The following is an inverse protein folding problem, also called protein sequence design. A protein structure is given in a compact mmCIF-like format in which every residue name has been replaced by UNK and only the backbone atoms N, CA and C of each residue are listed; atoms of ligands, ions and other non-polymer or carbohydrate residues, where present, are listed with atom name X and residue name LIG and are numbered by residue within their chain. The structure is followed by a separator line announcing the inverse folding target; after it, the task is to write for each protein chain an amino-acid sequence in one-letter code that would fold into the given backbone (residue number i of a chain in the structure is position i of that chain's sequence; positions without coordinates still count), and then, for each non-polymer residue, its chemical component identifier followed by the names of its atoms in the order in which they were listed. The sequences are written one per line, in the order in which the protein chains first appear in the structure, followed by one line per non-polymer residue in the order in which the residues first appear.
data_IF_934369296321
#
_entry.id   IF_934369296321
#
_cell.length_a   1.000
_cell.length_b   1.000
_cell.length_c   1.000
_cell.angle_alpha   90.00
_cell.angle_beta   90.00
_cell.angle_gamma   90.00
#
_symmetry.space_group_name_H-M   'P 1'
#
loop_
_entity.id
_entity.type
_entity.pdbx_description
1 polymer ?
#
# COMPACT_ATOMS: atom_id res chain seq x y z
N UNK A 1 -1.07 -3.06 -28.55
CA UNK A 1 -0.12 -2.50 -27.42
C UNK A 1 0.61 -3.82 -26.42
N UNK A 2 0.18 -4.76 -26.10
CA UNK A 2 1.13 -5.95 -25.02
C UNK A 2 2.45 -6.08 -25.78
N UNK A 3 2.08 -7.00 -26.95
CA UNK A 3 2.61 -7.60 -27.77
C UNK A 3 3.98 -6.67 -28.05
N UNK A 4 3.74 -5.09 -28.77
CA UNK A 4 4.77 -3.76 -28.69
C UNK A 4 5.47 -3.57 -27.20
N UNK A 5 5.36 -3.91 -25.88
CA UNK A 5 5.82 -3.51 -24.73
C UNK A 5 6.56 -4.98 -24.25
N UNK A 6 6.68 -6.02 -24.77
CA UNK A 6 7.10 -7.60 -24.72
C UNK A 6 7.87 -7.35 -25.75
N UNK A 7 8.30 -6.45 -27.10
CA UNK A 7 9.26 -6.34 -27.86
C UNK A 7 10.38 -6.03 -26.91
N UNK A 8 11.69 -6.90 -27.32
CA UNK A 8 13.08 -6.41 -26.95
C UNK A 8 14.00 -5.70 -27.99
N UNK A 9 14.79 -5.07 -27.05
CA UNK A 9 15.51 -4.02 -28.46
C UNK A 9 16.10 -4.70 -29.68
N UNK A 10 16.69 -5.87 -29.38
CA UNK A 10 17.02 -6.66 -30.10
C UNK A 10 16.44 -7.03 -32.03
N UNK A 11 14.72 -6.33 -31.67
CA UNK A 11 13.82 -6.57 -32.51
C UNK A 11 13.84 -5.08 -33.28
N UNK A 12 14.06 -4.19 -33.19
CA UNK A 12 14.39 -3.14 -34.02
C UNK A 12 16.04 -2.77 -34.85
N UNK A 13 15.63 -2.63 -35.67
CA UNK A 13 16.73 -2.44 -37.16
C UNK A 13 17.52 -0.74 -36.29
N UNK A 14 16.86 0.13 -35.91
CA UNK A 14 17.42 1.43 -35.24
C UNK A 14 17.81 1.07 -33.92
N UNK A 15 18.72 1.71 -33.34
CA UNK A 15 19.60 1.96 -32.55
C UNK A 15 19.97 3.50 -31.62
N UNK A 16 19.80 3.41 -30.39
CA UNK A 16 20.63 4.84 -29.87
C UNK A 16 18.87 6.20 -29.77
N UNK A 17 19.26 7.47 -30.11
CA UNK A 17 18.39 8.32 -29.94
C UNK A 17 17.26 8.12 -31.18
N UNK A 18 17.71 7.55 -32.31
CA UNK A 18 16.38 7.41 -33.23
C UNK A 18 15.43 6.13 -32.72
N UNK A 19 16.21 5.18 -32.33
CA UNK A 19 15.03 3.84 -31.77
C UNK A 19 14.51 4.74 -30.40
N UNK A 20 14.80 5.37 -29.13
CA UNK A 20 14.04 6.09 -28.73
C UNK A 20 13.21 7.10 -28.39
N UNK A 21 12.84 7.84 -29.60
CA UNK A 21 12.03 8.75 -30.44
C UNK A 21 11.18 8.37 -30.86
N UNK A 22 10.98 6.93 -31.63
CA UNK A 22 9.90 6.20 -32.15
C UNK A 22 9.33 5.43 -31.00
N UNK A 23 10.31 4.87 -30.06
CA UNK A 23 9.85 4.26 -29.19
C UNK A 23 8.66 4.66 -27.97
N UNK A 24 9.16 6.36 -27.83
CA UNK A 24 8.52 7.31 -27.38
C UNK A 24 7.30 7.57 -27.50
N UNK A 25 7.61 8.37 -29.28
CA UNK A 25 5.73 8.67 -29.99
C UNK A 25 4.68 7.23 -30.22
N UNK A 26 5.20 6.43 -30.16
CA UNK A 26 4.32 5.09 -29.96
C UNK A 26 3.93 4.72 -28.50
N UNK A 27 4.58 5.10 -27.31
CA UNK A 27 3.87 4.63 -26.34
C UNK A 27 3.08 5.99 -25.80
N UNK A 28 3.37 7.33 -26.62
CA UNK A 28 1.98 8.32 -26.44
C UNK A 28 1.15 8.18 -27.21
N UNK A 29 1.03 7.43 -28.09
CA UNK A 29 -0.36 6.82 -29.00
C UNK A 29 -1.00 5.90 -28.60
N UNK A 30 -0.12 4.56 -27.99
CA UNK A 30 -0.53 4.12 -27.15
C UNK A 30 -1.38 4.58 -25.92
N UNK A 31 -0.57 5.63 -25.25
CA UNK A 31 -1.38 6.50 -24.01
C UNK A 31 -3.02 6.94 -24.37
N UNK A 32 -2.57 7.53 -25.69
CA UNK A 32 -3.93 8.46 -25.95
C UNK A 32 -4.56 7.57 -26.68
N UNK A 33 -4.50 6.20 -27.12
CA UNK A 33 -5.68 5.19 -27.16
C UNK A 33 -6.11 4.86 -26.35
N UNK A 34 -5.68 4.37 -25.13
CA UNK A 34 -5.76 3.51 -23.89
C UNK A 34 -6.57 4.61 -23.12
N UNK A 35 -7.02 5.95 -22.91
CA UNK A 35 -7.34 7.77 -22.61
C UNK A 35 -8.44 7.29 -23.29
N UNK A 36 -8.93 6.73 -24.51
CA UNK A 36 -10.22 6.88 -25.57
C UNK A 36 -10.94 5.61 -25.11
N UNK A 37 -9.92 4.75 -25.32
CA UNK A 37 -11.11 3.74 -24.83
C UNK A 37 -11.62 3.21 -23.66
N UNK A 38 -10.60 3.92 -22.41
CA UNK A 38 -11.16 4.02 -21.06
C UNK A 38 -12.70 4.85 -21.12
N UNK A 39 -12.47 6.10 -21.65
CA UNK A 39 -13.48 7.14 -21.57
C UNK A 39 -14.89 6.44 -22.02
N UNK A 40 -14.42 5.76 -23.58
CA UNK A 40 -15.38 5.04 -24.01
C UNK A 40 -16.26 3.90 -23.28
N UNK A 41 -15.77 3.15 -22.82
CA UNK A 41 -15.99 2.06 -21.43
C UNK A 41 -16.54 2.73 -20.68
N UNK A 42 -16.30 3.79 -19.78
CA UNK A 42 -16.69 4.51 -18.65
C UNK A 42 -18.21 5.20 -19.50
N UNK A 43 -18.28 5.37 -20.23
CA UNK A 43 -19.67 6.36 -20.74
C UNK A 43 -20.47 5.25 -21.70
N UNK A 44 -20.32 3.73 -21.69
CA UNK A 44 -21.04 2.99 -22.47
C UNK A 44 -22.35 2.53 -21.14
N UNK A 45 -23.24 2.41 -21.84
CA UNK A 45 -24.83 1.98 -21.21
C UNK A 45 -24.67 -0.13 -21.53
N UNK A 46 -24.37 -0.61 -19.90
CA UNK A 46 -24.76 -1.60 -19.52
C UNK A 46 -25.57 -2.71 -19.42
N UNK A 47 -26.75 -2.41 -20.35
CA UNK A 47 -28.33 -2.96 -20.68
C UNK A 47 -27.94 -4.14 -21.47
N UNK A 48 -26.88 -4.92 -22.21
CA UNK A 48 -26.88 -6.40 -22.79
C UNK A 48 -25.61 -7.05 -21.92
N UNK A 49 -26.44 -8.31 -22.21
CA UNK A 49 -25.04 -9.28 -21.57
C UNK A 49 -23.69 -9.06 -23.02
N UNK A 50 -23.63 -8.62 -23.96
CA UNK A 50 -22.74 -8.16 -24.58
C UNK A 50 -21.56 -7.11 -24.15
N UNK A 51 -22.62 -5.92 -23.58
CA UNK A 51 -22.02 -5.22 -23.33
C UNK A 51 -21.14 -5.41 -21.82
N UNK A 52 -21.78 -6.08 -21.03
CA UNK A 52 -20.63 -6.69 -20.07
C UNK A 52 -19.03 -7.49 -20.30
N UNK A 53 -19.59 -8.40 -21.54
CA UNK A 53 -18.20 -8.95 -22.00
C UNK A 53 -17.57 -8.39 -22.11
N UNK A 54 -18.16 -7.23 -23.05
CA UNK A 54 -16.89 -6.16 -24.08
C UNK A 54 -16.00 -5.15 -22.86
N UNK A 55 -16.79 -5.30 -21.63
CA UNK A 55 -16.01 -4.50 -20.77
C UNK A 55 -15.40 -5.23 -19.89
N UNK A 56 -15.64 -6.52 -19.58
CA UNK A 56 -14.31 -7.77 -18.81
C UNK A 56 -13.57 -7.89 -19.93
N UNK A 57 -13.51 -8.09 -21.21
CA UNK A 57 -12.98 -8.32 -21.78
C UNK A 57 -11.38 -7.23 -21.98
N UNK A 58 -12.31 -6.07 -22.22
CA UNK A 58 -11.18 -4.42 -22.40
C UNK A 58 -10.51 -4.37 -21.02
N UNK A 59 -10.99 -4.94 -20.39
CA UNK A 59 -10.55 -4.80 -18.68
C UNK A 59 -9.49 -5.67 -18.91
N UNK A 60 -9.47 -6.89 -19.21
CA UNK A 60 -8.31 -7.92 -19.18
C UNK A 60 -7.26 -7.21 -19.96
N UNK A 61 -7.58 -6.75 -21.20
CA UNK A 61 -6.48 -6.41 -22.27
C UNK A 61 -5.81 -5.22 -21.90
N UNK A 62 -6.30 -4.74 -20.66
CA UNK A 62 -5.88 -3.15 -20.10
C UNK A 62 -5.43 -3.51 -19.01
N UNK A 63 -5.41 -4.57 -18.33
CA UNK A 63 -4.26 -5.18 -17.29
C UNK A 63 -3.16 -5.70 -17.55
N UNK A 64 -3.69 -6.61 -18.63
CA UNK A 64 -2.62 -7.46 -19.63
C UNK A 64 -1.15 -6.57 -20.11
N UNK A 65 -2.18 -5.06 -20.81
CA UNK A 65 -0.99 -3.77 -21.21
C UNK A 65 -0.32 -3.56 -19.86
N UNK A 66 -0.97 -2.71 -18.75
CA UNK A 66 0.07 -2.70 -17.73
C UNK A 66 0.66 -3.40 -17.04
N UNK A 67 0.99 -5.13 -16.72
CA UNK A 67 1.65 -5.53 -16.83
C UNK A 67 2.80 -5.52 -17.89
N UNK A 68 2.33 -5.46 -18.99
CA UNK A 68 3.35 -5.28 -19.87
C UNK A 68 4.63 -4.31 -19.83
N UNK A 69 3.70 -3.02 -19.72
CA UNK A 69 4.42 -1.94 -19.21
C UNK A 69 5.59 -2.25 -17.55
N UNK A 70 5.21 -2.78 -16.80
CA UNK A 70 6.26 -3.85 -15.88
C UNK A 70 7.56 -3.95 -15.99
N UNK A 71 7.05 -5.82 -17.02
CA UNK A 71 8.40 -5.98 -17.80
C UNK A 71 8.79 -5.77 -18.95
N UNK A 72 8.39 -4.75 -19.49
CA UNK A 72 8.75 -3.62 -21.05
C UNK A 72 10.11 -3.58 -20.58
N UNK A 73 11.39 -3.95 -21.26
CA UNK A 73 12.40 -3.38 -21.63
C UNK A 73 12.89 -1.52 -21.75
N UNK A 74 11.31 -1.03 -21.44
CA UNK A 74 10.99 0.24 -22.06
C UNK A 74 10.98 0.82 -20.68
N UNK A 75 10.32 0.12 -19.35
CA UNK A 75 9.47 0.95 -18.46
C UNK A 75 10.43 1.59 -17.69
N UNK A 76 11.42 1.79 -17.82
CA UNK A 76 12.52 3.33 -17.30
C UNK A 76 11.85 4.24 -17.78
N UNK A 77 11.58 4.46 -19.28
CA UNK A 77 10.92 5.37 -20.16
C UNK A 77 9.65 6.28 -19.61
N UNK A 78 9.87 7.20 -19.25
CA UNK A 78 8.99 7.96 -19.07
C UNK A 78 7.34 7.78 -19.20
N UNK A 79 7.40 8.08 -20.88
CA UNK A 79 6.64 7.71 -21.48
C UNK A 79 5.55 6.06 -21.26
N UNK A 80 6.26 5.39 -20.62
CA UNK A 80 6.09 4.25 -20.42
C UNK A 80 5.37 3.71 -18.96
N UNK A 81 5.92 5.16 -17.86
CA UNK A 81 5.06 4.90 -17.02
C UNK A 81 4.51 5.63 -16.33
N UNK A 82 3.87 6.78 -17.68
CA UNK A 82 2.68 7.70 -17.69
C UNK A 82 1.91 7.08 -18.51
N UNK A 83 2.12 5.54 -19.45
CA UNK A 83 1.41 5.11 -19.95
C UNK A 83 0.41 3.85 -18.63
N UNK A 84 1.90 3.14 -18.49
CA UNK A 84 0.90 2.26 -16.79
C UNK A 84 0.12 3.41 -15.76
N UNK A 85 0.77 4.73 -15.40
CA UNK A 85 -0.43 4.93 -14.76
C UNK A 85 -2.06 6.17 -14.94
N UNK A 86 -1.99 5.87 -16.49
CA UNK A 86 -3.14 6.24 -16.86
C UNK A 86 -3.90 4.51 -17.43
N UNK A 87 -2.78 3.39 -17.51
CA UNK A 87 -3.69 2.48 -17.53
C UNK A 87 -4.52 1.97 -16.61
N UNK A 88 -3.66 2.47 -15.29
CA UNK A 88 -3.99 1.82 -13.80
C UNK A 88 -5.21 2.55 -13.25
N UNK A 89 -5.41 4.01 -13.64
CA UNK A 89 -6.14 4.98 -13.46
C UNK A 89 -7.40 4.80 -14.31
N UNK A 90 -7.43 4.31 -15.60
CA UNK A 90 -8.16 3.67 -16.13
C UNK A 90 -9.40 2.63 -15.87
N UNK A 91 -8.51 1.58 -15.54
CA UNK A 91 -8.91 0.35 -14.92
C UNK A 91 -9.78 0.36 -13.68
N UNK A 92 -9.17 1.41 -12.42
CA UNK A 92 -9.93 1.67 -11.20
C UNK A 92 -10.93 2.79 -11.78
N UNK A 93 -11.00 3.25 -12.18
CA UNK A 93 -12.37 4.10 -12.61
C UNK A 93 -13.63 3.07 -13.32
N UNK A 94 -13.41 2.22 -14.39
CA UNK A 94 -14.11 1.46 -15.01
C UNK A 94 -14.82 0.31 -13.85
N UNK A 95 -13.34 0.17 -13.23
CA UNK A 95 -14.11 -1.04 -12.00
C UNK A 95 -15.17 -0.53 -11.02
N UNK A 96 -14.33 0.80 -10.42
CA UNK A 96 -15.44 1.11 -9.20
C UNK A 96 -16.73 2.32 -10.08
N UNK A 97 -16.53 2.11 -11.32
CA UNK A 97 -17.92 2.58 -11.89
C UNK A 97 -19.19 1.61 -12.26
N UNK A 98 -18.30 0.34 -12.23
CA UNK A 98 -19.55 -0.89 -12.82
C UNK A 98 -19.58 -1.50 -11.39
N UNK A 99 -18.08 -1.51 -10.98
CA UNK A 99 -18.65 -2.57 -9.03
C UNK A 99 -18.64 -4.16 -9.94
N UNK A 100 -19.48 -4.89 -8.63
CA UNK A 100 -19.59 -6.03 -8.78
C UNK A 100 -18.02 -6.91 -9.41
N UNK A 101 -18.45 -7.71 -10.73
CA UNK A 101 -17.09 -9.02 -11.41
C UNK A 101 -16.57 -8.01 -12.09
N UNK A 102 -16.40 -6.67 -12.51
CA UNK A 102 -15.21 -5.95 -12.80
C UNK A 102 -14.13 -5.29 -12.13
N UNK A 103 -14.93 -4.97 -10.99
CA UNK A 103 -14.28 -4.93 -9.96
C UNK A 103 -13.44 -6.53 -8.96
N UNK A 104 -14.04 -7.19 -8.89
CA UNK A 104 -13.24 -8.34 -8.42
C UNK A 104 -12.39 -8.80 -9.45
N UNK A 105 -13.06 -8.88 -10.91
CA UNK A 105 -11.60 -9.29 -12.10
C UNK A 105 -9.99 -8.52 -11.59
N UNK A 106 -10.70 -7.05 -11.33
CA UNK A 106 -9.29 -6.25 -11.16
C UNK A 106 -8.68 -6.37 -9.89
N UNK A 107 -9.21 -6.75 -8.57
CA UNK A 107 -8.49 -6.76 -7.35
C UNK A 107 -7.43 -7.89 -7.77
N UNK A 108 -8.23 -8.74 -8.07
CA UNK A 108 -7.52 -10.75 -8.44
C UNK A 108 -6.26 -10.88 -9.27
N UNK A 109 -6.55 -9.49 -10.01
CA UNK A 109 -5.15 -9.02 -10.93
C UNK A 109 -4.24 -8.19 -10.76
N UNK A 110 -4.65 -7.04 -9.80
CA UNK A 110 -3.85 -6.06 -8.80
C UNK A 110 -2.72 -6.39 -7.87
N UNK A 111 -3.68 -7.49 -6.86
CA UNK A 111 -2.78 -7.97 -6.11
C UNK A 111 -1.03 -8.71 -6.50
N UNK A 112 -0.90 -9.58 -7.79
CA UNK A 112 0.46 -9.96 -8.28
C UNK A 112 0.75 -9.09 -9.12
N UNK A 113 0.42 -7.64 -9.54
CA UNK A 113 0.64 -6.81 -10.44
C UNK A 113 1.81 -5.78 -8.97
N UNK A 114 0.75 -5.34 -8.27
CA UNK A 114 1.25 -4.54 -6.97
C UNK A 114 2.61 -5.76 -6.24
N UNK A 115 2.40 -6.42 -5.98
CA UNK A 115 3.61 -7.25 -5.38
C UNK A 115 4.78 -7.46 -6.70
N UNK A 116 4.80 -7.40 -7.87
CA UNK A 116 6.09 -7.20 -9.17
C UNK A 116 6.15 -6.00 -8.79
N UNK A 117 5.58 -4.77 -8.78
CA UNK A 117 6.21 -3.22 -8.62
C UNK A 117 6.92 -3.38 -7.29
N UNK A 118 6.29 -3.87 -5.73
CA UNK A 118 7.70 -4.13 -5.17
C UNK A 118 8.28 -4.80 -5.21
N UNK A 119 8.70 -5.78 -6.47
CA UNK A 119 9.87 -6.78 -6.58
C UNK A 119 11.01 -5.29 -7.15
N UNK A 120 10.51 -4.56 -8.20
CA UNK A 120 11.56 -3.32 -8.76
C UNK A 120 12.60 -2.89 -8.16
N UNK A 121 13.92 -3.01 -8.50
CA UNK A 121 14.96 -1.86 -7.67
C UNK A 121 14.75 -0.27 -7.56
N UNK A 122 13.60 -0.16 -9.01
CA UNK A 122 13.82 1.30 -9.04
C UNK A 122 11.91 1.78 -9.12
N UNK A 123 11.50 1.53 -8.44
CA UNK A 123 9.95 1.59 -7.98
C UNK A 123 9.23 2.72 -8.17
N UNK A 124 10.17 3.88 -8.17
CA UNK A 124 9.15 5.06 -7.82
C UNK A 124 7.73 5.64 -8.70
N UNK A 125 8.25 5.92 -10.08
CA UNK A 125 6.89 6.03 -10.35
C UNK A 125 5.99 5.39 -10.64
N UNK A 126 6.54 4.26 -10.67
CA UNK A 126 5.31 2.91 -11.07
C UNK A 126 4.29 2.25 -9.20
N UNK A 127 5.23 2.37 -8.58
CA UNK A 127 4.36 2.25 -7.39
C UNK A 127 3.62 3.28 -6.62
N UNK A 128 4.17 4.82 -7.36
CA UNK A 128 2.76 6.08 -6.82
C UNK A 128 1.54 5.73 -7.63
N UNK A 129 1.89 5.04 -8.78
CA UNK A 129 0.35 5.27 -9.75
C UNK A 129 -0.22 3.61 -8.86
N UNK A 130 0.45 2.58 -8.95
CA UNK A 130 -0.35 1.33 -7.75
C UNK A 130 -0.91 1.93 -6.39
N UNK A 131 -0.03 2.72 -5.55
CA UNK A 131 -0.52 3.48 -4.39
C UNK A 131 -1.73 3.91 -4.41
N UNK A 132 -1.87 5.14 -5.57
CA UNK A 132 -3.06 6.06 -5.94
C UNK A 132 -4.29 4.96 -6.42
N UNK A 133 -4.06 4.49 -7.22
CA UNK A 133 -4.81 3.05 -7.43
C UNK A 133 -5.10 2.21 -6.25
N UNK A 134 -4.64 2.00 -5.66
CA UNK A 134 -5.09 0.94 -4.45
C UNK A 134 -6.09 2.16 -3.68
N UNK A 135 -5.76 3.05 -3.18
CA UNK A 135 -6.25 4.31 -2.58
C UNK A 135 -7.48 4.17 -2.89
N UNK A 136 -7.84 4.70 -4.53
CA UNK A 136 -8.99 5.03 -4.96
C UNK A 136 -9.72 3.51 -4.83
N UNK A 137 -9.28 2.77 -5.16
CA UNK A 137 -10.58 1.41 -4.83
C UNK A 137 -10.58 0.91 -3.65
N UNK A 138 -9.85 1.19 -2.78
CA UNK A 138 -10.31 0.80 -1.41
C UNK A 138 -11.52 1.66 -0.93
N UNK A 139 -11.25 2.99 -1.22
CA UNK A 139 -12.24 4.90 -0.82
C UNK A 139 -13.31 4.03 -1.13
N UNK A 140 -13.35 3.80 -3.10
CA UNK A 140 -14.71 4.16 -3.34
C UNK A 140 -15.23 2.28 -3.50
N UNK A 141 -14.94 1.53 -3.48
CA UNK A 141 -15.02 0.16 -3.05
C UNK A 141 -15.56 -0.29 -1.20
N UNK A 142 -15.08 0.34 -0.64
CA UNK A 142 -15.51 0.54 0.65
C UNK A 142 -17.38 -0.10 1.03
N UNK A 143 -17.95 1.13 0.30
CA UNK A 143 -19.14 1.38 0.37
C UNK A 143 -19.61 0.54 -0.34
N UNK A 144 -19.25 0.19 -1.51
CA UNK A 144 -19.69 -0.16 -2.68
C UNK A 144 -19.86 -2.21 -2.38
N UNK A 145 -18.84 -2.66 -2.17
CA UNK A 145 -18.60 -3.82 -2.32
C UNK A 145 -17.10 -4.33 -1.83
N UNK A 146 -17.34 -4.71 -0.44
CA UNK A 146 -16.35 -4.50 0.65
C UNK A 146 -15.68 -5.64 0.46
N UNK A 147 -16.44 -7.11 0.31
CA UNK A 147 -15.96 -8.03 0.75
C UNK A 147 -14.79 -8.77 -0.22
N UNK A 148 -14.54 -8.07 -1.61
CA UNK A 148 -13.21 -8.07 -2.59
C UNK A 148 -12.40 -7.58 -2.54
N UNK A 149 -12.16 -5.99 -1.68
CA UNK A 149 -11.40 -5.24 -1.25
C UNK A 149 -10.78 -5.38 0.00
N UNK A 150 -11.68 -6.01 1.26
CA UNK A 150 -11.12 -6.89 2.32
C UNK A 150 -10.46 -8.12 1.46
N UNK A 151 -10.43 -9.07 0.52
CA UNK A 151 -9.69 -9.71 -0.05
C UNK A 151 -8.85 -9.36 -0.61
N UNK A 152 -8.69 -8.55 -1.17
CA UNK A 152 -7.92 -7.50 -1.55
C UNK A 152 -6.57 -7.09 -0.45
N UNK A 153 -7.11 -6.50 0.21
CA UNK A 153 -6.02 -6.11 1.35
C UNK A 153 -5.23 -6.91 2.46
N UNK A 154 -6.05 -7.83 2.61
CA UNK A 154 -5.68 -9.67 3.45
C UNK A 154 -4.96 -9.80 2.84
N UNK A 155 -5.20 -9.98 1.47
CA UNK A 155 -4.49 -10.62 0.60
C UNK A 155 -3.11 -10.08 0.20
N UNK A 156 -2.58 -8.90 -0.02
CA UNK A 156 -1.07 -7.94 0.01
C UNK A 156 -0.54 -8.25 1.86
N UNK A 157 -1.30 -8.26 2.81
CA UNK A 157 -1.15 -7.73 4.26
C UNK A 157 -0.53 -9.71 4.57
N UNK A 158 -0.97 -11.13 3.94
CA UNK A 158 -0.88 -12.02 4.01
C UNK A 158 0.33 -12.43 3.43
N UNK A 159 1.19 -11.68 2.03
CA UNK A 159 2.05 -12.12 1.28
C UNK A 159 3.38 -11.56 1.72
N UNK A 160 3.32 -10.55 3.39
CA UNK A 160 4.43 -11.03 4.37
C UNK A 160 4.60 -12.08 4.71
N UNK A 161 4.05 -12.69 5.22
CA UNK A 161 4.17 -14.25 5.96
C UNK A 161 4.63 -15.56 5.03
N UNK A 162 3.91 -15.07 3.86
CA UNK A 162 3.88 -16.20 2.76
C UNK A 162 5.54 -16.49 2.25
N UNK A 163 6.36 -15.48 2.11
CA UNK A 163 7.52 -15.75 1.73
C UNK A 163 8.90 -15.93 2.83
N UNK A 164 8.01 -15.85 4.02
CA UNK A 164 9.31 -16.72 5.12
C UNK A 164 8.92 -17.91 5.27
N UNK A 165 7.77 -18.74 4.92
CA UNK A 165 8.01 -20.51 4.71
C UNK A 165 8.55 -21.07 3.83
N UNK A 166 9.80 -20.41 2.73
CA UNK A 166 10.20 -20.82 1.73
C UNK A 166 11.65 -19.93 2.14
N UNK A 167 11.95 -19.88 3.26
CA UNK A 167 13.42 -19.48 3.46
C UNK A 167 14.40 -20.71 4.06
N UNK A 168 13.54 -21.77 4.19
CA UNK A 168 14.17 -23.45 4.53
C UNK A 168 14.77 -23.33 2.99
N UNK A 169 14.95 -22.62 1.61
CA UNK A 169 15.20 -23.61 0.87
C UNK A 169 16.84 -22.62 0.74
N UNK A 170 17.78 -23.06 0.55
CA UNK A 170 19.03 -22.99 1.05
C UNK A 170 19.72 -22.36 -0.51
N UNK A 171 19.79 -21.21 -0.57
CA UNK A 171 20.52 -20.24 -1.72
C UNK A 171 19.31 -19.31 -2.87
N UNK A 172 18.87 -18.57 -2.20
CA UNK A 172 18.57 -17.47 -2.63
C UNK A 172 18.77 -16.04 -1.73
N UNK A 173 20.14 -16.07 -2.19
CA UNK A 173 20.40 -14.60 -1.22
C UNK A 173 19.91 -13.73 -2.08
N UNK A 174 19.45 -12.43 -0.96
CA UNK A 174 19.75 -10.81 -0.73
C UNK A 174 18.58 -9.96 -1.61
N UNK A 175 17.32 -10.56 -2.44
CA UNK A 175 16.21 -9.57 -3.17
C UNK A 175 15.10 -10.40 -2.49
N UNK A 176 14.60 -11.07 -1.98
CA UNK A 176 13.48 -11.49 -0.82
C UNK A 176 13.60 -10.74 0.35
N UNK A 177 14.24 -10.00 0.69
CA UNK A 177 13.91 -8.87 2.43
C UNK A 177 13.41 -7.90 1.61
N UNK A 178 13.57 -7.01 0.41
CA UNK A 178 13.36 -5.67 -0.37
C UNK A 178 12.06 -5.61 -0.67
N UNK A 179 11.09 -7.04 -1.35
CA UNK A 179 9.73 -7.25 -1.82
C UNK A 179 9.17 -6.95 -0.57
N UNK A 180 9.22 -7.06 0.88
CA UNK A 180 8.59 -7.69 1.59
C UNK A 180 8.63 -6.31 2.44
N UNK A 181 9.83 -5.46 2.69
CA UNK A 181 10.23 -3.90 3.09
C UNK A 181 8.80 -3.53 2.16
N UNK A 182 9.12 -3.54 1.08
CA UNK A 182 8.41 -2.40 -0.16
C UNK A 182 6.49 -2.29 0.41
N UNK A 183 6.09 -3.89 0.46
CA UNK A 183 4.81 -3.87 0.85
C UNK A 183 4.66 -3.43 2.40
N UNK A 184 4.88 -3.83 2.98
CA UNK A 184 5.14 -3.22 4.67
C UNK A 184 4.98 -1.51 4.38
N UNK A 185 5.75 -1.09 3.75
CA UNK A 185 5.61 0.54 3.34
C UNK A 185 4.29 0.89 3.17
N UNK A 186 3.98 0.22 1.72
CA UNK A 186 2.90 0.40 0.83
C UNK A 186 1.53 0.70 1.31
N UNK A 187 1.40 -0.98 2.64
CA UNK A 187 0.17 -0.88 3.45
C UNK A 187 0.30 -0.08 4.64
N UNK A 188 1.30 0.51 5.28
CA UNK A 188 1.47 1.45 5.79
C UNK A 188 0.59 2.94 5.01
N UNK A 189 1.58 2.96 4.44
CA UNK A 189 1.27 4.37 3.23
C UNK A 189 -0.25 4.20 3.25
N UNK A 190 -1.12 3.45 2.40
CA UNK A 190 -2.45 3.19 1.92
C UNK A 190 -3.31 3.32 3.22
N UNK A 191 -3.15 2.87 4.76
CA UNK A 191 -4.06 2.61 6.15
C UNK A 191 -3.58 4.33 6.24
N UNK A 192 -2.59 5.26 6.02
CA UNK A 192 -2.76 6.70 6.41
C UNK A 192 -3.30 7.44 4.89
N UNK A 193 -3.33 7.38 4.02
CA UNK A 193 -4.10 7.80 3.23
C UNK A 193 -5.58 7.51 3.03
N UNK A 194 -6.10 6.00 3.31
CA UNK A 194 -7.54 5.99 2.93
C UNK A 194 -8.30 6.51 4.29
N UNK A 195 -8.05 6.15 5.53
CA UNK A 195 -7.99 6.89 7.05
C UNK A 195 -9.49 6.18 7.28
N UNK A 196 -9.08 4.64 7.29
CA UNK A 196 -10.62 3.55 7.68
C UNK A 196 -10.10 2.81 8.54
N UNK A 197 -10.43 3.24 9.94
CA UNK A 197 -10.15 2.22 10.84
C UNK A 197 -10.11 0.73 10.61
N UNK A 198 -11.12 0.36 9.69
CA UNK A 198 -11.09 -0.74 9.96
C UNK A 198 -10.10 -1.82 9.01
N UNK A 199 -9.63 -1.26 7.49
CA UNK A 199 -8.29 -1.41 7.10
C UNK A 199 -7.62 -1.49 8.15
N UNK A 200 -6.82 -0.61 8.83
CA UNK A 200 -5.67 -1.19 10.23
C UNK A 200 -5.92 -2.09 11.22
N UNK A 201 -7.64 -2.64 11.41
CA UNK A 201 -7.72 -3.75 12.35
C UNK A 201 -7.89 -4.66 11.39
N UNK A 202 -7.75 -4.80 10.19
CA UNK A 202 -7.58 -5.99 9.38
C UNK A 202 -6.08 -6.28 9.31
N UNK A 203 -5.02 -5.15 9.13
CA UNK A 203 -3.56 -4.99 8.80
C UNK A 203 -2.57 -5.42 10.43
N UNK A 204 -3.01 -4.56 11.27
CA UNK A 204 -2.58 -4.26 12.45
C UNK A 204 -2.41 -5.79 13.21
N UNK A 205 -3.10 -6.62 13.31
CA UNK A 205 -2.81 -7.90 13.78
C UNK A 205 -1.35 -8.93 12.69
N UNK A 206 -1.88 -8.79 11.93
CA UNK A 206 -0.38 -9.65 11.24
C UNK A 206 0.68 -8.88 11.14
N UNK A 207 0.85 -7.27 11.61
CA UNK A 207 1.91 -7.17 11.59
C UNK A 207 2.79 -7.07 13.01
N UNK A 208 1.72 -7.66 14.07
CA UNK A 208 1.98 -7.74 15.08
C UNK A 208 2.74 -8.91 15.38
N UNK A 209 1.67 -9.93 14.83
CA UNK A 209 2.23 -11.52 14.91
C UNK A 209 3.64 -11.60 14.24
N UNK A 210 4.00 -10.57 13.19
CA UNK A 210 5.31 -10.70 12.66
C UNK A 210 6.45 -10.10 12.94
N UNK A 211 5.82 -9.34 14.12
CA UNK A 211 6.57 -8.75 15.10
C UNK A 211 6.94 -9.84 16.50
N UNK A 212 6.24 -10.37 16.72
CA UNK A 212 6.27 -11.63 17.52
C UNK A 212 7.24 -13.00 16.95
N UNK A 213 6.89 -13.27 15.73
CA UNK A 213 7.89 -14.29 15.40
C UNK A 213 9.43 -14.05 14.92
N UNK A 214 9.88 -13.22 14.86
CA UNK A 214 10.91 -12.71 14.59
C UNK A 214 12.29 -13.10 16.17
N UNK A 215 13.57 -13.23 15.77
CA UNK A 215 14.20 -13.43 17.16
C UNK A 215 14.22 -11.76 17.67
N UNK A 216 13.71 -11.50 18.65
CA UNK A 216 14.07 -10.35 19.10
C UNK A 216 14.71 -9.66 20.23
N UNK A 217 15.90 -10.88 19.97
CA UNK A 217 17.22 -10.68 20.32
C UNK A 217 18.33 -9.61 19.60
N UNK A 218 18.07 -9.69 18.15
CA UNK A 218 19.05 -8.95 17.08
C UNK A 218 18.27 -7.85 16.45
N UNK A 219 18.62 -6.70 16.28
CA UNK A 219 18.32 -5.69 16.01
C UNK A 219 18.20 -6.31 13.80
N UNK A 220 17.02 -6.23 13.53
CA UNK A 220 16.66 -6.18 11.86
C UNK A 220 15.93 -5.15 11.20
N UNK A 221 16.30 -4.38 9.84
CA UNK A 221 15.56 -3.77 9.65
C UNK A 221 14.25 -4.10 9.37
N UNK A 222 13.58 -5.23 8.60
CA UNK A 222 12.43 -5.69 8.84
C UNK A 222 11.25 -4.96 10.04
N UNK A 223 12.44 -5.36 11.39
CA UNK A 223 11.43 -4.95 12.42
C UNK A 223 11.49 -3.85 12.52
N UNK A 224 12.59 -2.81 12.26
CA UNK A 224 12.56 -1.34 12.09
C UNK A 224 11.53 -0.72 10.88
N UNK A 225 11.03 -1.51 10.27
CA UNK A 225 10.02 -1.24 9.18
C UNK A 225 8.68 -1.77 9.74
N UNK A 226 8.55 -2.34 10.50
CA UNK A 226 7.21 -3.29 11.13
C UNK A 226 6.84 -1.95 12.25
N UNK A 227 7.88 -2.13 13.06
CA UNK A 227 7.57 -1.24 14.04
C UNK A 227 7.27 0.14 13.62
N UNK A 228 7.90 0.98 12.52
CA UNK A 228 7.51 2.08 11.59
C UNK A 228 6.41 2.18 11.00
N UNK A 229 5.69 1.01 10.43
CA UNK A 229 4.41 0.80 9.72
C UNK A 229 3.51 1.20 10.89
N UNK A 230 3.37 0.15 11.56
CA UNK A 230 2.52 0.21 13.06
C UNK A 230 2.19 1.26 13.76
N UNK A 231 3.47 2.35 14.30
CA UNK A 231 3.74 3.56 14.86
C UNK A 231 2.83 4.31 14.02
N UNK A 232 3.28 4.21 12.32
CA UNK A 232 2.14 4.86 11.82
C UNK A 232 0.70 4.95 11.14
N UNK A 233 0.31 3.30 11.29
CA UNK A 233 -1.42 3.01 11.14
C UNK A 233 -1.76 3.46 12.68
N UNK A 234 -0.81 2.76 14.08
CA UNK A 234 -1.47 3.37 15.32
C UNK A 234 -1.94 4.78 15.35
N UNK A 235 -1.45 5.57 15.12
CA UNK A 235 -1.79 7.20 14.92
C UNK A 235 -3.25 7.79 14.14
N UNK A 236 -3.76 6.49 13.85
CA UNK A 236 -5.14 7.09 12.62
C UNK A 236 -6.68 6.16 13.84
N UNK A 237 -6.35 6.20 15.53
CA UNK A 237 -7.45 6.06 16.34
C UNK A 237 -7.70 5.20 16.73
N UNK A 238 -6.76 3.91 16.54
CA UNK A 238 -7.62 2.45 16.83
C UNK A 238 -7.75 2.12 18.28
N UNK A 239 -8.43 0.91 18.37
CA UNK A 239 -8.23 0.68 19.81
C UNK A 239 -7.17 0.52 21.22
N UNK A 240 -7.57 0.81 22.02
CA UNK A 240 -6.14 1.18 23.45
C UNK A 240 -5.06 -0.10 23.47
N UNK A 241 -5.58 -0.99 22.80
CA UNK A 241 -4.99 -2.70 23.25
C UNK A 241 -4.02 -2.27 22.36
N UNK A 242 -4.05 -1.86 21.29
CA UNK A 242 -3.11 -2.13 20.04
C UNK A 242 -2.01 -0.82 20.55
N UNK A 243 -2.24 0.38 20.63
CA UNK A 243 -1.41 1.19 20.60
C UNK A 243 -0.49 0.86 22.16
N UNK A 244 -0.91 0.68 23.04
CA UNK A 244 0.11 0.14 24.32
C UNK A 244 0.65 -1.15 24.00
N UNK A 245 0.60 -2.07 23.22
CA UNK A 245 1.46 -3.04 22.41
C UNK A 245 2.10 -2.54 21.73
N UNK A 246 2.11 -1.81 20.61
CA UNK A 246 3.03 -1.47 20.10
C UNK A 246 4.19 -0.16 20.80
N UNK A 247 3.62 0.58 21.45
CA UNK A 247 4.47 1.16 22.25
C UNK A 247 5.37 0.45 23.37
N UNK A 248 5.03 -0.56 23.89
CA UNK A 248 5.92 -1.83 24.73
C UNK A 248 6.58 -2.33 23.85
N UNK A 249 6.04 -2.84 22.68
CA UNK A 249 7.51 -3.24 21.56
C UNK A 249 8.48 -2.73 21.05
N UNK A 250 8.22 -0.88 20.84
CA UNK A 250 8.98 -0.03 20.14
C UNK A 250 9.69 0.25 21.25
N UNK A 251 9.62 0.38 23.15
CA UNK A 251 10.22 0.73 23.76
C UNK A 251 11.72 -0.55 23.87
N UNK A 252 10.94 -1.82 24.24
CA UNK A 252 11.80 -3.20 24.07
C UNK A 252 12.49 -2.77 22.90
N UNK A 253 12.51 -2.45 22.08
CA UNK A 253 13.51 -2.97 20.75
C UNK A 253 14.53 -1.57 21.02
N UNK A 254 14.38 -0.22 21.41
CA UNK A 254 15.12 1.18 21.32
C UNK A 254 16.02 0.66 22.79
N UNK A 255 15.34 0.23 23.73
CA UNK A 255 16.37 -0.41 24.88
C UNK A 255 17.46 -1.28 24.41
N UNK A 256 16.67 -2.52 23.73
CA UNK A 256 18.47 -3.44 22.88
C UNK A 256 18.89 -2.51 21.93
N UNK A 257 18.70 -1.69 21.23
CA UNK A 257 19.55 -0.86 19.87
C UNK A 257 20.60 -0.03 21.01
N UNK A 258 20.03 0.35 22.37
CA UNK A 258 20.88 1.22 23.36
C UNK A 258 21.90 0.26 24.19
N UNK A 259 22.00 -1.02 24.17
CA UNK A 259 22.57 -1.98 24.58
C UNK A 259 23.50 -2.28 23.69
N UNK A 260 23.39 -2.67 22.48
CA UNK A 260 24.11 -3.16 21.78
C UNK A 260 24.84 -1.84 21.36
N UNK A 261 24.92 -0.74 20.85
CA UNK A 261 25.55 0.89 20.71
C UNK A 261 26.68 1.12 21.91
N UNK A 262 26.01 0.32 22.63
CA UNK A 262 27.28 0.74 23.91
C UNK A 262 28.31 -0.38 24.25
N UNK A 263 27.78 -1.64 24.01
CA UNK A 263 28.72 -3.07 23.51
C UNK A 263 29.74 -2.95 22.44
N UNK A 264 29.41 -2.32 21.26
CA UNK A 264 30.25 -1.81 19.91
C UNK A 264 30.74 -0.81 19.53
N UNK A 265 31.32 0.08 20.77
CA UNK A 265 31.71 1.35 20.68
C UNK A 265 33.40 0.79 20.51
N UNK A 266 34.20 0.56 19.60
CA UNK A 266 35.35 0.96 19.45
C UNK A 266 35.79 0.32 17.57
N UNK A 267 34.47 0.30 16.84
CA UNK A 267 35.02 0.52 15.05
C UNK A 267 34.14 0.38 14.33
N UNK A 268 33.34 1.49 14.49
CA UNK A 268 32.76 2.31 12.97
C UNK A 268 32.22 3.61 13.45
N UNK A 269 31.68 4.58 12.24
CA UNK A 269 31.63 5.67 11.82
C UNK A 269 29.62 5.93 12.66
N UNK A 270 30.31 6.71 13.80
CA UNK A 270 29.25 7.71 14.72
C UNK A 270 27.66 7.71 14.11
N UNK A 271 28.21 8.89 12.83
CA UNK A 271 26.76 9.99 12.41
C UNK A 271 25.56 9.88 12.05
N UNK A 272 25.73 8.89 11.14
CA UNK A 272 24.55 7.74 10.07
C UNK A 272 23.92 7.21 11.09
N UNK A 273 24.19 6.47 12.35
CA UNK A 273 23.75 5.71 13.39
C UNK A 273 22.64 6.91 14.83
N UNK A 274 23.21 7.75 14.45
CA UNK A 274 22.98 8.88 16.02
C UNK A 274 21.85 9.29 15.00
N UNK A 275 21.83 9.86 14.17
CA UNK A 275 20.30 10.42 13.28
C UNK A 275 19.76 9.82 13.42
N UNK A 276 19.53 8.17 12.97
CA UNK A 276 18.38 6.90 12.84
C UNK A 276 17.90 7.09 14.12
N UNK A 277 18.32 6.98 15.09
CA UNK A 277 18.29 6.71 16.51
C UNK A 277 17.56 7.89 17.01
N UNK A 278 17.57 9.24 16.71
CA UNK A 278 16.81 10.39 17.06
C UNK A 278 15.77 10.57 16.35
N UNK A 279 15.61 10.28 14.82
CA UNK A 279 14.56 10.39 14.46
C UNK A 279 13.31 9.18 14.57
N UNK A 280 13.94 7.81 14.94
CA UNK A 280 12.92 6.86 15.49
C UNK A 280 12.56 7.55 17.03
N UNK A 281 13.59 8.00 18.08
CA UNK A 281 12.84 8.62 19.15
C UNK A 281 12.00 9.76 19.21
N UNK A 282 12.02 11.09 18.29
CA UNK A 282 10.75 11.27 18.08
C UNK A 282 9.73 11.05 17.88
N UNK A 283 9.79 9.64 16.36
CA UNK A 283 8.49 9.29 16.22
C UNK A 283 8.35 8.94 17.35
N UNK A 284 8.46 8.42 18.33
CA UNK A 284 7.66 7.78 19.57
C UNK A 284 7.09 8.86 20.60
N UNK A 285 7.60 9.93 20.81
CA UNK A 285 7.26 11.17 21.30
C UNK A 285 5.67 11.03 20.62
N UNK A 286 5.99 11.49 19.44
CA UNK A 286 4.73 11.89 18.49
C UNK A 286 3.48 10.79 18.87
N UNK A 287 3.85 9.37 19.05
CA UNK A 287 2.83 8.52 19.34
C UNK A 287 2.25 8.42 20.78
N UNK A 288 3.51 8.98 21.93
CA UNK A 288 2.90 9.01 23.03
C UNK A 288 2.02 10.75 23.13
N UNK A 289 2.20 11.51 22.37
CA UNK A 289 1.27 12.78 22.54
C UNK A 289 0.19 12.75 21.83
N UNK A 290 0.04 11.83 21.03
CA UNK A 290 -1.29 11.25 20.32
C UNK A 290 -2.14 10.47 21.19
N UNK A 291 -1.73 9.54 21.91
CA UNK A 291 -2.32 8.93 23.26
C UNK A 291 -2.78 9.88 24.27
N UNK A 292 -1.87 11.05 24.61
CA UNK A 292 -2.45 11.87 25.83
C UNK A 292 -3.34 12.69 25.37
N UNK A 293 -3.37 13.04 23.76
CA UNK A 293 -4.58 13.84 23.29
C UNK A 293 -5.86 13.65 22.84
N UNK A 294 -5.70 12.14 22.76
CA UNK A 294 -7.17 11.06 22.66
C UNK A 294 -7.60 11.21 23.92
N UNK A 295 -7.12 10.67 24.78
CA UNK A 295 -7.35 9.85 25.77
C UNK A 295 -8.20 11.51 27.31
N UNK A 296 -7.95 12.46 26.38
CA UNK A 296 -8.25 14.42 26.66
C UNK A 296 -9.96 14.49 26.31
N UNK A 297 -9.63 13.73 24.78
CA UNK A 297 -10.60 13.87 23.80
C UNK A 297 -11.49 13.16 24.30
N UNK A 298 -11.45 11.71 24.60
CA UNK A 298 -12.41 10.68 24.99
C UNK A 298 -13.01 11.12 26.90
N UNK A 299 -12.25 11.96 27.14
CA UNK A 299 -12.77 12.13 28.45
C UNK A 299 -13.51 13.30 28.72
N UNK A 300 -13.19 14.05 27.59
CA UNK A 300 -14.18 15.64 27.39
C UNK A 300 -15.32 15.08 26.32
N UNK A 301 -15.28 13.66 25.86
CA UNK A 301 -16.84 13.42 25.23
C UNK A 301 -17.63 12.83 26.16
N UNK A 302 -16.89 12.02 26.95
CA UNK A 302 -18.14 11.29 28.04
C UNK A 302 -18.16 12.34 29.37
N UNK A 303 -17.55 13.39 29.18
CA UNK A 303 -17.83 14.59 30.20
C UNK A 303 -19.41 15.36 29.94
N UNK A 304 -19.48 15.44 28.00
CA UNK A 304 -20.30 16.29 27.37
C UNK A 304 -21.22 15.39 27.28
N UNK A 305 -21.32 14.11 27.56
CA UNK A 305 -22.74 12.99 27.13
C UNK A 305 -23.29 13.05 28.42
N UNK A 306 -22.37 12.47 29.49
CA UNK A 306 -23.02 12.66 30.84
C UNK A 306 -23.45 14.32 31.94
N UNK A 307 -23.66 15.39 31.21
CA UNK A 307 -24.08 16.75 30.76
C UNK A 307 -25.23 16.48 30.37
N UNK A 308 -25.62 16.09 29.14
CA UNK A 308 -26.86 15.93 28.53
C UNK A 308 -27.39 15.02 29.55
N UNK A 309 -27.54 14.01 29.76
CA UNK A 309 -27.74 13.42 30.52
C UNK A 309 -28.44 14.17 32.25
N UNK A 310 -28.14 14.59 32.81
CA UNK A 310 -28.01 15.62 34.01
C UNK A 310 -29.53 16.64 33.77
N UNK A 311 -29.43 17.39 32.23
CA UNK A 311 -30.04 17.98 32.17
C UNK A 311 -31.41 17.60 31.76
N UNK A 312 -31.60 16.37 31.30
CA UNK A 312 -32.86 15.70 30.94
C UNK A 312 -33.77 15.44 32.12
N UNK A 313 -33.25 15.60 33.76
CA UNK A 313 -33.98 14.99 34.78
C UNK A 313 -34.71 15.95 35.37
N UNK A 314 -34.74 17.90 34.92
CA UNK A 314 -35.65 18.69 35.93
C UNK A 314 -36.99 19.45 34.94
N UNK A 315 -37.74 18.45 34.69
CA UNK A 315 -39.09 18.85 34.31
C UNK A 315 -40.42 17.99 34.22
N UNK A 316 -40.78 18.37 35.68
CA UNK A 316 -42.21 17.74 36.05
C UNK A 316 -42.80 17.97 37.16
N UNK A 317 -43.51 19.12 37.07
CA UNK A 317 -44.28 19.64 37.85
C UNK A 317 -44.92 21.23 37.55
N UNK A 318 -46.25 21.11 37.65
CA UNK A 318 -46.70 20.68 37.94
C UNK A 318 -48.57 21.01 37.63
N UNK A 319 -49.42 20.13 37.69
CA UNK A 319 -50.78 20.55 36.76
C UNK A 319 -51.78 19.78 38.48
#
# INVERSE_FOLDING_TARGET
MSAFLKSRKRDWNEQGPLLKTRVNAKLSVYQAVAKMKIKSLVSLETDGKTSKRLVLETLALLLDAADACLTSVWRKMKACEELFGSLLSGIAKIAVERGGQPLRVLLIRLKPLVLAVCAQPDQGALLESVFKTSCEIIESGWAKDRAPVDTFVMGLASSIRERNDYEEQVDREKQVPAVQLNVIRLLADLNVAVKKPEVADMILPLFIESLEEGDASAPSFLRLQLLDAVSRIATLGFEKSYRETVVLMTRSYLSRLSSVGSVESKTSAPEATTERIEANTNKCRKIKVADDQDTSRHHMTEKLQGVKENTSVTDNGDL
#
